data_IF_574928816783
#
_entry.id   IF_574928816783
#
_cell.length_a   1.000
_cell.length_b   1.000
_cell.length_c   1.000
_cell.angle_alpha   90.00
_cell.angle_beta   90.00
_cell.angle_gamma   90.00
#
_symmetry.space_group_name_H-M   'P 1'
#
loop_
_entity.id
_entity.type
_entity.pdbx_description
1 polymer ?
#
# COMPACT_ATOMS: atom_id res chain seq x y z
N UNK A 1 4.27 6.40 -70.89
CA UNK A 1 4.45 7.15 -69.57
C UNK A 1 3.23 6.93 -68.54
N UNK A 2 4.00 6.81 -67.61
CA UNK A 2 3.44 6.54 -66.13
C UNK A 2 1.79 6.24 -65.83
N UNK A 3 1.16 5.17 -65.25
CA UNK A 3 1.01 4.84 -63.85
C UNK A 3 0.35 6.01 -63.32
N UNK A 4 -0.45 5.24 -62.86
CA UNK A 4 -1.14 5.67 -61.61
C UNK A 4 -2.49 5.22 -61.36
N UNK A 5 -2.55 3.36 -60.65
CA UNK A 5 -3.81 3.14 -60.25
C UNK A 5 -3.90 3.76 -59.28
N UNK A 6 -4.89 4.56 -58.46
CA UNK A 6 -5.31 4.79 -57.06
C UNK A 6 -5.89 3.57 -56.26
N UNK A 7 -4.66 2.79 -55.93
CA UNK A 7 -5.13 2.49 -54.74
C UNK A 7 -5.40 2.74 -53.30
N UNK A 8 -6.52 2.54 -53.48
CA UNK A 8 -7.68 3.17 -52.40
C UNK A 8 -7.58 2.16 -51.09
N UNK A 9 -6.58 2.67 -49.89
CA UNK A 9 -6.01 1.77 -49.16
C UNK A 9 -7.12 2.06 -48.01
N UNK A 10 -8.00 1.15 -47.86
CA UNK A 10 -8.75 1.29 -46.36
C UNK A 10 -8.13 1.04 -45.32
N UNK A 11 -7.57 2.07 -44.65
CA UNK A 11 -7.37 1.30 -43.15
C UNK A 11 -8.39 1.01 -42.55
N UNK A 12 -8.39 -0.23 -42.34
CA UNK A 12 -9.41 -0.69 -41.34
C UNK A 12 -8.83 -0.38 -39.53
N UNK A 13 -8.57 0.81 -38.94
CA UNK A 13 -8.65 1.08 -37.72
C UNK A 13 -9.16 0.09 -37.08
N UNK A 14 -8.32 -1.36 -36.97
CA UNK A 14 -8.86 -2.45 -35.78
C UNK A 14 -8.25 -1.29 -34.67
N UNK A 15 -9.99 -0.45 -33.79
CA UNK A 15 -9.44 -0.54 -32.30
C UNK A 15 -10.14 -1.56 -32.29
N UNK A 16 -8.55 -2.56 -31.71
CA UNK A 16 -8.95 -3.20 -30.32
C UNK A 16 -9.58 -2.53 -29.50
N UNK A 17 -10.84 -2.88 -29.11
CA UNK A 17 -11.64 -2.23 -27.88
C UNK A 17 -10.65 -3.15 -26.90
N UNK A 18 -10.05 -2.53 -26.02
CA UNK A 18 -9.40 -2.93 -25.27
C UNK A 18 -11.13 -2.70 -24.28
N UNK A 19 -11.16 -4.51 -24.07
CA UNK A 19 -12.22 -4.61 -22.98
C UNK A 19 -11.50 -4.03 -21.90
N UNK A 20 -12.41 -2.94 -21.15
CA UNK A 20 -12.54 -1.98 -20.15
C UNK A 20 -12.00 -2.96 -18.98
N UNK A 21 -11.08 -2.77 -17.84
CA UNK A 21 -11.21 -3.70 -16.83
C UNK A 21 -12.62 -3.71 -15.69
N UNK A 22 -12.92 -5.48 -15.65
CA UNK A 22 -13.84 -4.75 -14.53
C UNK A 22 -13.82 -4.31 -13.55
N UNK A 23 -14.17 -3.40 -12.95
CA UNK A 23 -13.98 -3.04 -11.28
C UNK A 23 -15.28 -3.13 -10.37
N UNK A 24 -14.82 -3.49 -9.28
CA UNK A 24 -13.50 -3.57 -8.47
C UNK A 24 -12.35 -4.28 -9.48
N UNK A 25 -11.29 -4.32 -8.63
CA UNK A 25 -10.44 -5.60 -9.72
C UNK A 25 -8.64 -5.28 -8.65
N UNK A 26 -8.30 -6.98 -8.67
CA UNK A 26 -6.90 -6.61 -7.40
C UNK A 26 -5.95 -7.46 -8.28
N UNK A 27 -4.58 -7.63 -8.16
CA UNK A 27 -3.86 -8.30 -8.60
C UNK A 27 -2.49 -8.52 -7.36
N UNK A 28 -1.97 -9.42 -7.43
CA UNK A 28 -0.79 -9.58 -6.70
C UNK A 28 0.92 -9.65 -7.00
N UNK A 29 0.33 -8.55 -8.10
CA UNK A 29 2.02 -8.55 -9.00
C UNK A 29 2.72 -9.64 -8.86
N UNK A 30 2.10 -10.65 -9.56
CA UNK A 30 2.45 -11.56 -9.32
C UNK A 30 3.76 -12.02 -10.60
N UNK A 31 3.74 -11.20 -11.39
CA UNK A 31 4.60 -11.13 -12.43
C UNK A 31 4.95 -10.06 -13.12
N UNK A 32 5.87 -9.84 -14.38
CA UNK A 32 5.96 -9.24 -15.44
C UNK A 32 4.90 -7.98 -15.88
N UNK A 33 3.64 -8.41 -16.10
CA UNK A 33 2.86 -7.86 -16.88
C UNK A 33 2.42 -6.72 -15.56
N UNK A 34 1.74 -7.46 -14.85
CA UNK A 34 1.19 -6.82 -13.76
C UNK A 34 1.81 -5.67 -12.99
N UNK A 35 3.29 -6.10 -12.62
CA UNK A 35 4.71 -5.15 -11.97
C UNK A 35 4.25 -4.04 -12.94
N UNK A 36 5.09 -4.36 -14.28
CA UNK A 36 4.67 -3.07 -15.38
C UNK A 36 3.67 -2.03 -15.52
N UNK A 37 2.64 -2.60 -15.46
CA UNK A 37 1.48 -1.47 -15.55
C UNK A 37 0.99 -0.85 -13.99
N UNK A 38 1.04 -1.11 -12.88
CA UNK A 38 1.61 -0.53 -11.67
C UNK A 38 2.58 0.60 -11.38
N UNK A 39 3.56 -0.11 -11.96
CA UNK A 39 4.71 0.67 -11.89
C UNK A 39 4.64 1.91 -12.28
N UNK A 40 3.98 1.87 -14.00
CA UNK A 40 3.95 2.98 -14.90
C UNK A 40 2.91 3.96 -14.22
N UNK A 41 1.93 3.23 -13.60
CA UNK A 41 0.82 4.00 -12.86
C UNK A 41 1.47 4.80 -11.77
N UNK A 42 2.45 4.26 -11.34
CA UNK A 42 2.63 4.91 -9.91
C UNK A 42 3.89 6.39 -10.29
N UNK A 43 4.31 6.16 -11.69
CA UNK A 43 5.20 6.82 -12.29
C UNK A 43 4.69 7.72 -12.77
N UNK A 44 3.42 8.14 -13.49
CA UNK A 44 2.28 9.15 -14.02
C UNK A 44 1.75 9.64 -12.94
N UNK A 45 1.75 9.26 -11.79
CA UNK A 45 1.15 9.65 -10.48
C UNK A 45 2.35 10.91 -9.82
N UNK A 46 3.53 10.38 -9.78
CA UNK A 46 4.30 11.25 -9.36
C UNK A 46 5.04 10.61 -8.12
N UNK A 47 5.06 9.53 -7.96
CA UNK A 47 5.43 8.20 -6.96
C UNK A 47 6.77 8.59 -6.94
N UNK A 48 7.60 8.59 -5.85
CA UNK A 48 9.04 8.17 -6.12
C UNK A 48 9.41 6.82 -5.95
N UNK A 49 10.93 6.24 -6.20
CA UNK A 49 11.67 5.59 -5.72
C UNK A 49 10.96 4.20 -7.05
N UNK A 50 10.31 4.62 -8.01
CA UNK A 50 9.51 3.45 -8.79
C UNK A 50 9.93 2.85 -9.09
N UNK A 51 11.57 2.82 -9.36
CA UNK A 51 12.63 1.78 -9.91
C UNK A 51 12.75 0.60 -8.70
N UNK A 52 12.60 1.35 -7.68
CA UNK A 52 13.32 0.32 -6.11
C UNK A 52 12.32 -0.50 -5.60
N UNK A 53 11.11 -0.23 -5.71
CA UNK A 53 10.08 -0.46 -5.80
C UNK A 53 9.60 -1.39 -6.93
N UNK A 54 9.92 -1.77 -8.10
CA UNK A 54 9.80 -2.25 -9.21
C UNK A 54 10.83 -3.41 -9.00
N UNK A 55 12.37 -3.36 -8.38
CA UNK A 55 12.57 -4.28 -8.04
C UNK A 55 12.29 -5.25 -6.50
N UNK A 56 11.99 -4.39 -5.53
CA UNK A 56 11.11 -5.10 -4.47
C UNK A 56 10.09 -5.95 -5.13
N UNK A 57 8.99 -5.81 -5.97
CA UNK A 57 7.93 -6.47 -5.97
C UNK A 57 8.70 -7.73 -6.99
N UNK A 58 9.77 -7.60 -7.57
CA UNK A 58 9.79 -8.38 -8.88
C UNK A 58 10.78 -9.28 -7.90
N UNK A 59 11.55 -9.27 -7.27
CA UNK A 59 12.20 -10.07 -6.13
C UNK A 59 11.54 -11.03 -5.52
N UNK A 60 10.44 -10.43 -4.66
CA UNK A 60 9.27 -11.16 -4.18
C UNK A 60 8.56 -12.18 -5.37
N UNK A 61 8.25 -11.26 -6.46
CA UNK A 61 7.30 -12.17 -7.11
C UNK A 61 7.92 -13.81 -7.74
N UNK A 62 9.58 -13.63 -7.93
CA UNK A 62 10.30 -14.44 -8.93
C UNK A 62 11.22 -15.20 -7.26
N UNK A 63 10.60 -14.76 -5.86
CA UNK A 63 11.17 -16.02 -4.94
C UNK A 63 10.00 -16.54 -4.43
N UNK A 64 9.25 -15.88 -3.38
CA UNK A 64 7.94 -16.26 -2.49
C UNK A 64 6.56 -16.09 -3.39
N UNK A 65 6.97 -15.49 -4.71
CA UNK A 65 5.25 -15.37 -5.70
C UNK A 65 5.70 -16.67 -5.96
N UNK A 66 6.61 -17.15 -6.56
CA UNK A 66 6.87 -18.29 -7.40
C UNK A 66 6.42 -19.65 -6.86
N UNK A 67 6.76 -20.05 -5.27
CA UNK A 67 6.35 -20.73 -4.54
C UNK A 67 5.24 -20.63 -4.10
N UNK A 68 4.66 -19.73 -3.87
CA UNK A 68 3.12 -19.67 -3.73
C UNK A 68 2.46 -19.33 -4.58
N UNK A 69 2.80 -19.53 -6.09
CA UNK A 69 2.25 -19.55 -7.24
C UNK A 69 1.27 -18.39 -7.28
N UNK A 70 1.80 -17.19 -7.24
CA UNK A 70 0.96 -16.35 -7.69
C UNK A 70 0.89 -15.90 -9.11
N UNK A 71 -0.48 -15.23 -9.39
CA UNK A 71 -0.78 -15.41 -10.58
C UNK A 71 -0.34 -13.90 -10.86
N UNK A 72 -0.06 -13.79 -12.20
CA UNK A 72 0.12 -12.09 -13.15
C UNK A 72 -0.62 -11.83 -14.08
N UNK A 73 -1.83 -11.66 -12.85
CA UNK A 73 -3.10 -10.93 -13.65
C UNK A 73 -3.90 -10.36 -12.92
N UNK A 74 -4.87 -9.81 -12.75
CA UNK A 74 -6.03 -9.17 -12.71
C UNK A 74 -7.17 -10.26 -11.96
N UNK A 75 -7.66 -9.96 -10.92
CA UNK A 75 -8.80 -10.87 -10.29
C UNK A 75 -9.94 -9.95 -9.95
N UNK A 76 -11.08 -10.51 -9.39
CA UNK A 76 -11.73 -10.01 -8.45
C UNK A 76 -11.30 -9.98 -6.72
N UNK A 77 -11.32 -8.77 -6.15
CA UNK A 77 -10.81 -8.66 -5.05
C UNK A 77 -11.25 -10.03 -4.15
N UNK A 78 -12.66 -10.28 -3.56
CA UNK A 78 -13.56 -11.35 -3.12
C UNK A 78 -12.54 -13.16 -3.53
N UNK A 79 -12.10 -12.99 -4.35
CA UNK A 79 -11.47 -14.15 -4.54
C UNK A 79 -9.97 -14.45 -4.50
N UNK A 80 -8.97 -12.86 -4.12
CA UNK A 80 -7.81 -12.66 -3.96
C UNK A 80 -7.26 -13.50 -2.76
N UNK A 81 -6.91 -14.49 -2.85
CA UNK A 81 -6.53 -16.04 -1.68
C UNK A 81 -4.79 -16.41 -2.11
N UNK A 82 -3.96 -15.77 -1.14
CA UNK A 82 -2.81 -16.18 -1.50
C UNK A 82 -2.28 -16.73 -0.08
N UNK A 83 -1.35 -17.97 -0.65
CA UNK A 83 -0.51 -18.71 0.21
C UNK A 83 0.79 -18.30 1.46
N UNK A 84 0.04 -17.63 2.14
CA UNK A 84 1.33 -16.49 2.69
C UNK A 84 2.37 -17.38 3.47
N UNK A 85 1.76 -18.48 3.95
CA UNK A 85 2.81 -19.62 4.09
C UNK A 85 3.90 -20.13 3.38
N UNK A 86 3.55 -20.20 2.01
CA UNK A 86 4.50 -20.32 0.84
C UNK A 86 5.23 -19.09 0.40
N UNK A 87 4.42 -18.09 0.53
CA UNK A 87 5.12 -16.88 0.36
C UNK A 87 6.64 -16.81 1.28
N UNK A 88 6.28 -16.95 2.35
CA UNK A 88 7.29 -16.99 3.84
C UNK A 88 8.42 -17.86 3.45
N UNK A 89 7.95 -19.31 3.17
CA UNK A 89 8.43 -20.53 2.39
C UNK A 89 9.72 -20.43 1.60
N UNK A 90 9.14 -19.58 0.10
CA UNK A 90 9.78 -19.12 -0.68
C UNK A 90 10.51 -17.85 -0.76
N UNK A 91 10.62 -16.67 0.13
CA UNK A 91 11.45 -15.99 0.35
C UNK A 91 12.60 -16.44 1.66
N UNK A 92 12.53 -17.05 2.37
CA UNK A 92 13.54 -17.67 3.21
C UNK A 92 14.09 -18.09 2.56
N UNK A 93 13.77 -19.60 1.61
CA UNK A 93 14.68 -20.29 0.84
C UNK A 93 15.83 -19.09 -0.24
N UNK A 94 15.80 -17.78 -0.11
CA UNK A 94 16.41 -16.79 -1.10
C UNK A 94 17.01 -15.82 -0.12
N UNK A 95 16.77 -15.46 1.02
CA UNK A 95 16.56 -14.58 1.70
C UNK A 95 17.07 -14.76 3.38
N UNK A 96 17.71 -14.00 3.83
CA UNK A 96 18.27 -14.26 5.31
C UNK A 96 17.47 -13.14 6.26
N UNK A 97 16.56 -12.50 5.60
CA UNK A 97 16.20 -10.66 5.99
C UNK A 97 14.37 -10.84 5.75
N UNK A 98 14.12 -10.25 6.39
CA UNK A 98 12.17 -10.03 6.28
C UNK A 98 12.00 -9.16 5.01
N UNK A 99 11.44 -9.18 4.18
CA UNK A 99 10.76 -8.22 2.92
C UNK A 99 10.09 -7.09 3.67
N UNK A 100 10.12 -6.08 2.87
CA UNK A 100 9.64 -4.92 3.00
C UNK A 100 7.92 -4.99 3.52
N UNK A 101 7.45 -4.57 4.56
CA UNK A 101 5.80 -4.65 4.49
C UNK A 101 5.22 -2.94 4.12
N UNK A 102 4.23 -2.83 4.77
CA UNK A 102 3.14 -1.74 3.97
C UNK A 102 4.04 -0.44 4.91
N UNK A 103 4.16 -0.27 5.64
CA UNK A 103 4.82 0.78 6.10
C UNK A 103 5.71 1.48 5.98
N UNK A 104 6.90 0.42 5.05
CA UNK A 104 8.63 0.43 4.72
C UNK A 104 7.82 1.18 2.57
N UNK A 105 7.05 0.19 2.17
CA UNK A 105 6.59 -0.11 1.06
C UNK A 105 5.84 1.66 0.84
N UNK A 106 5.03 2.37 1.59
CA UNK A 106 4.14 3.10 1.61
C UNK A 106 5.33 4.51 2.05
N UNK A 107 6.08 4.48 2.72
CA UNK A 107 6.72 5.44 2.89
C UNK A 107 8.22 5.82 1.76
N UNK A 108 8.51 4.59 1.11
CA UNK A 108 9.34 4.75 0.03
C UNK A 108 8.86 5.56 -1.11
N UNK A 109 7.93 5.13 -1.60
CA UNK A 109 6.74 5.45 -2.59
C UNK A 109 6.19 7.16 -2.45
N UNK A 110 6.29 7.90 -1.34
CA UNK A 110 6.32 8.82 -0.74
C UNK A 110 7.52 9.86 -0.46
N UNK A 111 8.57 9.27 -0.73
CA UNK A 111 9.72 9.80 -0.18
C UNK A 111 10.00 11.57 -1.54
N UNK A 112 10.07 12.25 -0.63
CA UNK A 112 10.19 13.61 -1.36
C UNK A 112 8.59 14.34 -1.57
N UNK A 113 7.78 13.55 -1.50
CA UNK A 113 6.09 14.11 -1.27
C UNK A 113 5.75 14.47 0.15
N UNK A 114 6.13 13.32 1.13
CA UNK A 114 6.21 13.42 2.13
C UNK A 114 6.72 14.22 3.15
N UNK A 115 6.18 15.77 4.22
CA UNK A 115 6.84 16.37 4.56
C UNK A 115 6.45 16.71 6.50
N UNK A 116 6.79 16.66 7.24
CA UNK A 116 7.05 16.93 8.49
C UNK A 116 7.72 18.51 8.75
N UNK A 117 6.75 19.26 9.35
CA UNK A 117 7.69 20.34 10.07
C UNK A 117 8.32 20.20 11.60
N UNK A 118 8.01 18.89 11.79
CA UNK A 118 9.04 18.34 13.07
C UNK A 118 8.80 17.01 13.08
N UNK A 119 9.71 16.12 13.96
CA UNK A 119 10.04 14.58 13.93
C UNK A 119 10.47 14.47 15.80
N UNK A 120 9.94 13.15 15.67
CA UNK A 120 10.21 12.40 17.05
C UNK A 120 12.06 12.47 17.00
N UNK A 121 12.42 12.95 18.29
CA UNK A 121 14.29 12.38 18.43
C UNK A 121 13.97 11.03 19.31
N UNK A 122 14.66 9.77 18.70
CA UNK A 122 14.32 8.06 19.39
C UNK A 122 13.05 8.06 19.58
N UNK A 123 12.54 7.08 18.67
CA UNK A 123 11.19 6.03 19.00
C UNK A 123 12.36 4.94 20.05
N UNK A 124 11.00 5.17 21.15
CA UNK A 124 11.23 3.97 21.98
C UNK A 124 10.14 2.58 21.91
N UNK A 125 8.94 2.79 21.24
CA UNK A 125 7.96 1.99 21.30
C UNK A 125 8.52 0.42 20.72
N UNK A 126 7.47 -0.17 20.68
CA UNK A 126 7.37 -1.88 20.46
C UNK A 126 6.68 -1.92 19.31
N UNK A 127 5.62 -1.10 18.59
CA UNK A 127 5.32 -1.54 17.57
C UNK A 127 5.48 -1.54 16.28
N UNK A 128 6.89 -1.05 16.00
CA UNK A 128 7.65 -0.28 14.89
C UNK A 128 8.60 -1.71 15.03
N UNK A 129 9.16 -2.48 16.20
CA UNK A 129 10.30 -3.46 16.10
C UNK A 129 10.91 -3.98 15.04
N UNK A 130 9.96 -5.19 14.71
CA UNK A 130 10.53 -5.53 13.40
C UNK A 130 11.03 -4.34 12.09
N UNK A 131 10.04 -3.67 11.90
CA UNK A 131 10.43 -2.44 10.72
C UNK A 131 11.74 -1.40 11.36
N UNK A 132 12.06 -1.52 12.31
CA UNK A 132 13.57 -0.77 12.86
C UNK A 132 14.16 -1.87 12.58
N UNK A 133 13.89 -2.95 12.74
CA UNK A 133 15.06 -4.33 12.65
C UNK A 133 15.56 -4.42 11.64
N UNK A 134 14.56 -4.46 10.76
CA UNK A 134 14.51 -4.24 8.95
C UNK A 134 15.45 -3.37 8.83
N UNK A 135 14.95 -1.98 8.74
CA UNK A 135 15.55 -0.94 8.42
C UNK A 135 16.77 -0.30 8.66
N UNK A 136 17.40 -0.88 10.04
CA UNK A 136 18.44 -0.59 10.31
C UNK A 136 20.01 -1.78 10.08
N UNK A 137 19.12 -2.86 9.74
CA UNK A 137 20.01 -3.97 9.61
C UNK A 137 20.36 -4.26 7.94
N UNK A 138 19.90 -4.03 7.05
CA UNK A 138 19.31 -4.57 5.51
C UNK A 138 19.46 -3.46 4.82
N UNK A 139 20.63 -3.78 3.81
CA UNK A 139 21.30 -2.47 2.97
C UNK A 139 19.79 -2.03 1.62
N UNK A 140 18.64 -2.60 1.82
CA UNK A 140 18.11 -3.05 0.67
C UNK A 140 17.11 -1.93 1.31
N UNK A 141 16.99 -1.49 3.04
CA UNK A 141 16.15 -0.57 2.76
C UNK A 141 16.98 1.16 3.38
N UNK A 142 18.50 1.25 2.53
CA UNK A 142 19.16 2.75 3.17
C UNK A 142 18.43 3.52 2.73
N UNK A 143 17.59 3.95 1.52
CA UNK A 143 16.60 5.33 1.33
C UNK A 143 16.04 4.92 2.65
N UNK A 144 14.84 4.51 3.27
CA UNK A 144 14.08 4.58 4.53
C UNK A 144 14.74 4.88 5.30
N UNK A 145 16.16 4.63 6.07
CA UNK A 145 16.74 4.71 6.59
C UNK A 145 17.37 6.16 6.40
N UNK A 146 17.99 6.74 5.57
CA UNK A 146 18.02 7.94 5.71
C UNK A 146 17.35 9.58 6.54
N UNK A 147 15.87 8.87 6.16
CA UNK A 147 14.49 9.24 6.76
C UNK A 147 13.77 8.53 8.00
N UNK A 148 14.35 7.67 9.10
CA UNK A 148 14.32 7.22 9.96
C UNK A 148 13.55 7.64 10.87
N UNK A 149 13.80 9.35 11.48
CA UNK A 149 13.06 9.85 12.78
C UNK A 149 11.58 10.09 12.13
N UNK A 150 11.41 10.67 10.55
CA UNK A 150 10.29 10.71 10.04
C UNK A 150 9.31 9.30 10.32
N UNK A 151 9.69 8.42 9.40
CA UNK A 151 9.55 6.93 9.42
C UNK A 151 8.73 6.83 10.78
N UNK A 152 9.42 6.43 11.44
CA UNK A 152 9.08 6.35 13.77
C UNK A 152 8.00 7.58 13.31
N UNK A 153 8.22 9.05 13.73
CA UNK A 153 6.75 9.67 14.11
C UNK A 153 5.99 9.62 12.79
N UNK A 154 5.30 9.40 11.74
CA UNK A 154 3.98 9.10 11.62
C UNK A 154 3.22 7.83 11.82
N UNK A 155 4.68 6.51 12.03
CA UNK A 155 4.06 4.97 12.57
C UNK A 155 3.95 4.72 13.54
N UNK A 156 4.98 5.06 14.38
CA UNK A 156 4.83 4.91 15.89
C UNK A 156 3.96 5.43 16.88
N UNK A 157 3.42 4.24 17.68
CA UNK A 157 2.16 4.13 18.45
C UNK A 157 2.03 5.61 19.15
N UNK A 158 0.64 5.95 19.48
CA UNK A 158 0.28 7.51 19.78
C UNK A 158 -0.94 7.16 21.30
N UNK A 159 -0.25 7.86 21.88
CA UNK A 159 -1.13 7.36 23.44
C UNK A 159 -2.39 8.42 23.20
N UNK A 160 -3.24 7.28 23.48
CA UNK A 160 -4.95 8.00 23.43
C UNK A 160 -5.53 8.33 24.95
N UNK A 161 -5.10 10.35 25.20
CA UNK A 161 -5.24 10.98 26.00
C UNK A 161 -6.23 10.62 27.05
N UNK A 162 -7.88 11.09 25.85
CA UNK A 162 -8.34 11.43 26.76
C UNK A 162 -9.45 9.78 26.50
N UNK A 163 -9.29 8.49 26.50
CA UNK A 163 -9.57 7.49 26.31
C UNK A 163 -11.26 7.07 25.81
N UNK A 164 -11.38 8.12 25.45
CA UNK A 164 -12.76 8.19 24.79
C UNK A 164 -13.04 8.32 23.36
N UNK A 165 -12.04 8.76 23.11
CA UNK A 165 -11.69 9.46 21.57
C UNK A 165 -10.40 8.87 20.89
N UNK A 166 -10.07 7.36 20.68
CA UNK A 166 -9.20 6.67 19.98
C UNK A 166 -9.08 7.44 18.66
N UNK A 167 -9.73 7.37 17.96
CA UNK A 167 -9.82 8.28 16.73
C UNK A 167 -9.51 9.63 16.48
N UNK A 168 -9.12 10.15 17.67
CA UNK A 168 -8.00 11.60 17.08
C UNK A 168 -6.89 11.25 17.40
N UNK A 169 -6.68 10.58 17.79
CA UNK A 169 -4.97 10.36 18.20
C UNK A 169 -4.12 10.69 17.09
N UNK A 170 -4.30 10.08 16.08
CA UNK A 170 -3.50 10.03 14.58
C UNK A 170 -3.21 11.22 13.56
N UNK A 171 -4.69 11.76 14.01
CA UNK A 171 -5.35 13.11 12.90
C UNK A 171 -4.42 14.39 14.11
N UNK A 172 -4.54 13.99 15.18
CA UNK A 172 -3.45 15.34 16.20
C UNK A 172 -2.06 14.64 16.12
N UNK A 173 -1.47 13.56 15.84
CA UNK A 173 0.07 13.30 15.82
C UNK A 173 0.23 14.00 14.79
N UNK A 174 -0.91 13.69 13.64
CA UNK A 174 -0.72 14.06 12.39
C UNK A 174 -0.46 15.53 12.22
N UNK A 175 -1.04 16.42 12.34
CA UNK A 175 -1.26 17.82 12.88
C UNK A 175 -0.11 18.33 13.75
N UNK A 176 0.52 17.91 14.68
CA UNK A 176 0.99 18.25 15.80
C UNK A 176 2.93 18.40 15.10
N UNK A 177 3.02 17.35 14.03
CA UNK A 177 4.50 17.52 13.52
C UNK A 177 4.12 17.43 12.18
N UNK A 178 2.71 17.97 11.70
CA UNK A 178 2.51 19.17 10.17
C UNK A 178 3.32 18.33 9.38
N UNK A 179 2.68 17.45 9.50
CA UNK A 179 2.72 16.39 8.33
C UNK A 179 1.60 16.60 6.94
N UNK A 180 2.51 16.28 5.74
CA UNK A 180 1.51 16.87 4.65
C UNK A 180 2.57 16.17 3.37
N UNK A 181 1.30 15.73 2.65
CA UNK A 181 1.61 15.02 1.21
C UNK A 181 1.29 16.40 -0.16
N UNK A 182 2.90 16.30 -0.57
CA UNK A 182 2.76 16.98 -1.32
C UNK A 182 2.66 16.86 -2.91
N UNK A 183 1.28 16.22 -3.22
CA UNK A 183 0.42 15.65 -4.23
C UNK A 183 -1.29 15.85 -4.00
N UNK A 184 -1.78 16.07 -5.58
CA UNK A 184 -3.06 16.36 -5.79
C UNK A 184 -3.31 14.81 -6.27
N UNK A 185 -2.56 14.17 -6.52
CA UNK A 185 -2.91 12.72 -7.13
C UNK A 185 -2.85 11.70 -6.28
N UNK A 186 -1.60 11.78 -5.04
CA UNK A 186 -1.33 10.19 -4.47
C UNK A 186 -1.17 11.14 -2.46
N UNK A 187 -2.29 10.08 -2.10
CA UNK A 187 -2.24 10.01 -0.44
C UNK A 187 -1.85 9.02 0.24
N UNK A 188 -1.65 9.04 1.35
CA UNK A 188 -1.81 8.32 2.54
C UNK A 188 -3.29 7.51 3.08
N UNK A 189 -3.19 6.26 2.57
CA UNK A 189 -4.45 5.95 3.15
C UNK A 189 -4.23 4.88 4.57
N UNK A 190 -4.57 5.29 5.72
CA UNK A 190 -3.67 4.09 6.85
C UNK A 190 -5.13 3.83 7.45
N UNK A 191 -4.99 2.70 8.33
CA UNK A 191 -6.01 1.72 9.40
C UNK A 191 -5.04 2.14 10.77
N UNK A 192 -5.50 2.81 11.11
CA UNK A 192 -5.44 2.35 12.65
C UNK A 192 -6.18 1.79 13.45
N UNK A 193 -5.42 0.96 14.11
CA UNK A 193 -5.85 0.13 15.16
C UNK A 193 -5.64 0.65 16.59
N UNK A 194 -6.95 0.58 17.70
CA UNK A 194 -6.63 0.97 18.87
C UNK A 194 -5.90 -0.42 19.75
N UNK A 195 -5.51 -0.12 20.38
CA UNK A 195 -4.84 -0.93 21.51
C UNK A 195 -5.73 -0.24 23.23
N UNK A 196 -6.55 -1.66 23.30
CA UNK A 196 -7.06 -0.96 24.73
C UNK A 196 -6.09 -1.56 26.05
N UNK A 197 -5.47 -2.26 25.79
CA UNK A 197 -4.50 -2.40 27.08
C UNK A 197 -3.45 -1.66 27.36
N UNK A 198 -3.07 -1.22 26.05
CA UNK A 198 -1.27 0.25 26.17
C UNK A 198 -1.92 0.93 26.61
N UNK A 199 -3.38 1.56 25.96
CA UNK A 199 -4.06 2.93 25.60
C UNK A 199 -3.60 3.42 24.60
N UNK A 200 -3.15 3.14 23.50
CA UNK A 200 -2.48 3.69 22.22
C UNK A 200 -3.16 3.28 20.81
N UNK A 201 -3.06 3.93 19.93
CA UNK A 201 -3.22 3.63 18.64
C UNK A 201 -1.76 3.72 17.86
N UNK A 202 -2.18 2.70 16.96
CA UNK A 202 -0.45 2.24 16.08
C UNK A 202 -1.07 2.39 14.67
N UNK A 203 -0.96 2.43 13.24
CA UNK A 203 -0.73 1.88 11.75
C UNK A 203 -0.57 1.31 12.19
N UNK A 204 -1.41 0.07 11.85
CA UNK A 204 -1.77 -1.61 11.49
C UNK A 204 -1.84 -1.85 10.20
N UNK A 205 -1.95 -0.91 9.17
CA UNK A 205 -2.13 -0.81 8.05
C UNK A 205 -1.93 0.11 7.09
N UNK A 206 -1.26 0.58 6.13
CA UNK A 206 -0.99 1.37 5.56
C UNK A 206 -0.93 0.92 3.67
N UNK A 207 -1.32 1.97 2.54
CA UNK A 207 -0.28 2.03 1.94
C UNK A 207 -0.92 3.60 0.79
N UNK A 208 -0.55 3.81 -0.30
CA UNK A 208 -0.70 4.90 -1.26
C UNK A 208 -1.91 4.78 -2.01
N UNK A 209 -2.91 5.58 -1.88
CA UNK A 209 -3.66 5.50 -3.00
C UNK A 209 -3.81 6.73 -4.52
N UNK A 210 -3.53 6.17 -5.34
CA UNK A 210 -3.91 6.86 -6.52
C UNK A 210 -4.79 7.43 -6.99
N UNK A 211 -5.34 8.63 -7.02
CA UNK A 211 -6.70 9.23 -7.82
C UNK A 211 -6.19 9.22 -9.14
N UNK A 212 -6.82 8.50 -10.09
CA UNK A 212 -6.96 9.02 -11.37
C UNK A 212 -8.23 9.79 -11.84
N UNK A 213 -8.47 10.12 -13.06
CA UNK A 213 -9.62 10.43 -13.45
C UNK A 213 -10.87 10.28 -13.39
N UNK A 214 -10.98 8.95 -12.91
CA UNK A 214 -12.57 7.97 -13.31
C UNK A 214 -11.92 6.90 -12.09
N UNK A 215 -11.06 6.74 -11.82
CA UNK A 215 -10.77 5.98 -10.71
C UNK A 215 -9.51 5.86 -9.51
N UNK A 216 -9.60 5.16 -8.82
CA UNK A 216 -8.49 5.19 -8.18
C UNK A 216 -7.84 3.79 -7.70
N UNK A 217 -6.39 3.68 -7.34
CA UNK A 217 -5.93 2.66 -7.62
C UNK A 217 -4.54 2.65 -6.15
N UNK A 218 -5.07 1.85 -5.30
CA UNK A 218 -4.17 1.65 -3.83
C UNK A 218 -3.09 0.52 -4.28
N UNK A 219 -2.49 0.88 -3.70
CA UNK A 219 -0.97 0.31 -3.72
C UNK A 219 -0.56 -0.25 -2.06
N UNK A 220 -0.22 -1.56 -2.09
CA UNK A 220 0.04 -1.94 -0.77
C UNK A 220 0.85 -3.05 -0.98
N UNK A 221 1.61 -3.43 1.16
CA UNK A 221 2.52 -4.33 0.89
C UNK A 221 1.63 -5.07 2.36
N UNK A 222 0.87 -6.03 2.63
CA UNK A 222 0.22 -6.14 3.91
C UNK A 222 1.30 -6.28 5.01
N UNK A 223 2.04 -7.05 4.63
CA UNK A 223 3.14 -7.52 5.89
C UNK A 223 4.37 -8.30 5.30
N UNK A 224 4.94 -8.71 5.85
CA UNK A 224 6.31 -8.87 5.38
C UNK A 224 6.22 -10.29 4.43
N UNK A 225 5.20 -11.31 4.59
CA UNK A 225 4.96 -12.52 4.22
C UNK A 225 4.21 -12.17 3.26
N UNK A 226 3.06 -11.62 2.87
CA UNK A 226 2.00 -11.51 2.25
C UNK A 226 2.43 -10.61 0.54
N UNK A 227 1.85 -10.69 -0.13
CA UNK A 227 2.02 -10.61 -1.71
C UNK A 227 2.24 -8.41 -1.76
N UNK A 228 3.04 -8.21 -2.50
CA UNK A 228 2.74 -6.39 -2.76
C UNK A 228 0.98 -6.99 -3.48
N UNK A 229 -0.03 -6.07 -3.55
CA UNK A 229 -0.95 -5.95 -4.17
C UNK A 229 -1.23 -4.55 -4.38
N UNK A 230 -1.91 -5.05 -5.82
CA UNK A 230 -2.46 -3.20 -6.41
C UNK A 230 -4.37 -3.52 -6.64
N UNK A 231 -5.10 -2.58 -5.87
CA UNK A 231 -6.48 -2.88 -6.28
C UNK A 231 -7.04 -1.34 -7.00
N UNK A 232 -8.04 -1.73 -7.85
CA UNK A 232 -8.50 -0.34 -8.89
C UNK A 232 -9.99 -0.23 -8.45
N UNK A 233 -10.44 0.64 -8.00
CA UNK A 233 -11.89 0.78 -7.56
C UNK A 233 -12.15 2.04 -7.87
N UNK A 234 -13.98 2.48 -7.94
CA UNK A 234 -14.24 3.34 -8.53
C UNK A 234 -14.85 4.79 -7.30
N UNK A 235 -14.90 3.77 -6.20
CA UNK A 235 -14.54 5.00 -4.97
C UNK A 235 -13.91 4.45 -3.97
N UNK A 236 -13.73 5.41 -2.97
CA UNK A 236 -12.62 5.08 -1.44
C UNK A 236 -13.47 4.06 -0.85
N UNK A 237 -15.32 4.05 -0.92
CA UNK A 237 -15.90 3.57 -0.13
C UNK A 237 -16.05 2.03 -0.61
N UNK A 238 -15.87 1.88 -2.14
CA UNK A 238 -15.30 0.56 -2.39
C UNK A 238 -14.54 -0.28 -2.37
N UNK A 239 -13.32 0.59 -2.12
CA UNK A 239 -12.00 0.05 -1.40
C UNK A 239 -12.03 -0.21 -0.32
N UNK A 240 -12.77 0.52 0.85
CA UNK A 240 -12.97 0.64 2.08
C UNK A 240 -13.97 -0.93 2.40
N UNK A 241 -14.91 -1.40 1.54
CA UNK A 241 -15.22 -2.47 1.61
C UNK A 241 -14.34 -3.83 1.36
N UNK A 242 -13.28 -3.80 0.64
CA UNK A 242 -12.26 -4.55 -0.19
C UNK A 242 -11.49 -5.28 1.25
N UNK A 243 -11.52 -3.59 1.72
CA UNK A 243 -10.50 -3.90 2.96
C UNK A 243 -11.41 -4.48 4.42
N UNK A 244 -11.97 -3.71 4.55
CA UNK A 244 -13.23 -4.71 5.68
C UNK A 244 -12.80 -6.05 5.11
N UNK A 245 -12.59 -7.06 4.13
CA UNK A 245 -12.55 -8.36 4.21
C UNK A 245 -11.71 -9.08 5.19
N UNK A 246 -11.01 -7.64 5.27
CA UNK A 246 -9.37 -8.57 6.28
C UNK A 246 -9.70 -8.87 7.67
N UNK A 247 -10.03 -10.03 8.21
CA UNK A 247 -10.14 -10.08 9.56
C UNK A 247 -9.08 -9.78 10.43
N UNK A 248 -8.04 -9.13 9.96
CA UNK A 248 -6.46 -8.95 11.21
C UNK A 248 -6.93 -7.90 11.20
N UNK A 249 -7.61 -6.79 10.91
CA UNK A 249 -7.95 -5.31 11.07
C UNK A 249 -8.50 -5.11 12.56
N UNK A 250 -9.38 -5.97 12.80
CA UNK A 250 -10.46 -6.08 13.52
C UNK A 250 -9.97 -7.01 14.99
N UNK A 251 -10.53 -6.52 16.42
CA UNK A 251 -9.64 -6.72 17.47
C UNK A 251 -11.40 -7.51 17.82
N UNK A 252 -11.55 -8.03 19.29
CA UNK A 252 -12.02 -8.72 19.57
C UNK A 252 -13.76 -7.56 19.94
N UNK A 253 -14.96 -8.20 19.95
CA UNK A 253 -16.52 -7.75 19.65
C UNK A 253 -16.82 -7.07 20.85
N UNK A 254 -16.85 -5.47 20.34
CA UNK A 254 -16.99 -4.28 20.77
C UNK A 254 -15.52 -3.66 21.17
N UNK A 255 -14.70 -3.75 20.24
CA UNK A 255 -13.44 -3.26 20.10
C UNK A 255 -13.86 -1.90 19.62
N UNK A 256 -13.27 -0.81 19.81
CA UNK A 256 -13.15 0.40 18.86
C UNK A 256 -12.21 0.33 17.64
N UNK A 257 -12.88 0.90 16.32
CA UNK A 257 -11.93 0.77 15.36
C UNK A 257 -11.95 -0.24 14.83
N UNK A 258 -11.60 -0.77 13.44
CA UNK A 258 -10.35 0.02 13.03
C UNK A 258 -10.60 1.18 12.17
N UNK A 259 -9.77 1.90 12.34
CA UNK A 259 -9.92 3.65 12.07
C UNK A 259 -9.36 3.88 10.92
N UNK A 260 -10.34 4.90 9.63
CA UNK A 260 -9.22 4.95 8.57
C UNK A 260 -8.99 6.23 8.29
N UNK A 261 -8.38 6.70 8.14
CA UNK A 261 -7.48 8.21 7.56
C UNK A 261 -6.64 8.25 6.02
N UNK A 262 -7.18 9.32 5.47
CA UNK A 262 -6.42 9.90 4.51
C UNK A 262 -5.46 10.93 4.63
N UNK A 263 -4.27 11.09 4.32
CA UNK A 263 -3.40 12.19 4.91
C UNK A 263 -4.21 12.51 5.78
N UNK A 264 -3.81 11.81 7.09
CA UNK A 264 -3.99 11.73 8.51
C UNK A 264 -6.01 12.40 8.77
N UNK A 265 -6.70 12.68 8.01
CA UNK A 265 -7.75 12.84 8.11
C UNK A 265 -8.73 12.34 7.92
N UNK A 266 -9.67 11.62 9.28
CA UNK A 266 -10.05 10.70 9.61
C UNK A 266 -11.72 10.35 8.90
N UNK A 267 -11.38 9.71 7.98
CA UNK A 267 -12.62 9.29 6.78
C UNK A 267 -13.87 8.37 7.50
N UNK A 268 -13.56 7.31 8.80
CA UNK A 268 -14.18 6.69 8.72
C UNK A 268 -13.87 5.27 9.58
N UNK A 269 -14.39 4.65 9.92
CA UNK A 269 -13.97 3.43 10.81
C UNK A 269 -15.38 2.51 9.74
N UNK A 270 -13.93 1.48 9.66
CA UNK A 270 -14.22 -0.20 9.07
C UNK A 270 -14.85 -1.21 9.83
N UNK A 271 -15.99 -1.63 8.91
CA UNK A 271 -16.99 -2.49 9.55
C UNK A 271 -16.60 -3.69 9.07
N UNK A 272 -16.38 -5.01 9.89
CA UNK A 272 -16.31 -6.59 9.92
C UNK A 272 -17.47 -6.83 9.20
N UNK A 273 -17.22 -7.30 7.64
CA UNK A 273 -18.57 -8.04 7.28
C UNK A 273 -18.70 -9.52 8.18
N UNK A 274 -20.37 -9.43 8.24
CA UNK A 274 -20.33 -10.70 9.56
C UNK A 274 -20.93 -11.98 8.24
N UNK A 275 -20.40 -12.70 7.79
CA UNK A 275 -21.30 -13.40 6.75
C UNK A 275 -22.63 -14.45 7.51
#
# INVERSE_FOLDING_TARGET
MKLSAVVMLLCLMLGACAQKQKIPAATYMGGKHTITEICKELDTAGASHVDTFREWVTDFADSAGKNAKLEDVWSDPENMKADTGKCMDGWEQNHDYSDSDCRMTAFLLLDGLLHAESTEDNYEGTYLMFDTEAIDNVERYETIKENRDMFTTLYGEKSVADKKHPETAFSDSWKHYGFQIDSDRISLLSIVIYDPYSDVTFVGHTGILIKDRDDYLFVEKIAFEQPYQATKVKTVDELLNILSLRPEYFGEEGEAGPFVYNNGEYIGTLKAKTY
#
